data_IF_645146409592
#
_entry.id   IF_645146409592
#
_cell.length_a   1.000
_cell.length_b   1.000
_cell.length_c   1.000
_cell.angle_alpha   90.00
_cell.angle_beta   90.00
_cell.angle_gamma   90.00
#
_symmetry.space_group_name_H-M   'P 1'
#
loop_
_entity.id
_entity.type
_entity.pdbx_description
1 polymer ?
#
# COMPACT_ATOMS: atom_id res chain seq x y z
N UNK A 1 12.47 21.53 -6.41
CA UNK A 1 12.17 20.58 -5.30
C UNK A 1 11.94 19.17 -5.87
N UNK A 2 12.40 18.28 -5.29
CA UNK A 2 12.03 17.08 -5.54
C UNK A 2 10.77 16.36 -4.78
N UNK A 3 9.84 16.49 -5.71
CA UNK A 3 8.37 15.78 -5.26
C UNK A 3 7.96 14.65 -5.21
N UNK A 4 7.39 13.97 -3.97
CA UNK A 4 6.74 12.49 -3.94
C UNK A 4 6.40 11.15 -5.32
N UNK A 5 7.12 10.07 -5.61
CA UNK A 5 7.22 9.96 -6.67
C UNK A 5 5.79 8.93 -6.07
N UNK A 6 4.44 8.33 -6.85
CA UNK A 6 3.49 7.45 -6.61
C UNK A 6 3.59 6.16 -7.40
N UNK A 7 3.15 4.92 -7.58
CA UNK A 7 2.96 4.04 -8.46
C UNK A 7 1.83 3.99 -7.98
N UNK A 8 0.36 4.03 -9.02
CA UNK A 8 -1.07 3.61 -8.68
C UNK A 8 -1.18 2.81 -9.70
N UNK A 9 -2.88 1.85 -9.45
CA UNK A 9 -3.45 1.60 -10.66
C UNK A 9 -3.52 2.16 -12.05
N UNK A 10 -3.09 1.57 -12.95
CA UNK A 10 -3.31 2.01 -14.16
C UNK A 10 -4.56 2.46 -14.77
N UNK A 11 -5.67 1.75 -14.18
CA UNK A 11 -6.99 1.57 -14.41
C UNK A 11 -8.02 3.02 -14.17
N UNK A 12 -6.89 3.30 -12.99
CA UNK A 12 -7.36 4.81 -12.24
C UNK A 12 -6.78 6.18 -12.21
N UNK A 13 -5.85 5.39 -12.97
CA UNK A 13 -4.45 7.25 -12.61
C UNK A 13 -4.56 8.45 -13.01
N UNK A 14 -6.09 8.68 -14.68
CA UNK A 14 -6.38 9.82 -14.73
C UNK A 14 -7.57 10.47 -13.27
N UNK A 15 -8.02 9.83 -13.06
CA UNK A 15 -8.97 10.00 -11.00
C UNK A 15 -7.76 10.05 -10.56
N UNK A 16 -7.06 9.23 -9.91
CA UNK A 16 -5.95 9.63 -8.99
C UNK A 16 -4.89 10.83 -9.28
N UNK A 17 -4.55 11.09 -10.44
CA UNK A 17 -4.05 12.25 -10.83
C UNK A 17 -5.02 13.41 -10.69
N UNK A 18 -6.17 13.90 -10.89
CA UNK A 18 -7.37 14.62 -10.89
C UNK A 18 -7.48 14.75 -8.80
N UNK A 19 -7.54 13.82 -8.21
CA UNK A 19 -7.70 14.09 -6.96
C UNK A 19 -6.36 14.38 -6.39
N UNK A 20 -5.02 14.20 -6.45
CA UNK A 20 -4.30 13.69 -6.12
C UNK A 20 -2.78 14.43 -6.15
N UNK A 21 -2.73 14.72 -7.45
CA UNK A 21 -1.70 15.31 -8.19
C UNK A 21 -0.82 16.46 -8.02
N UNK A 22 -1.52 17.03 -7.07
CA UNK A 22 -1.24 18.78 -6.56
C UNK A 22 -0.15 17.77 -5.45
N UNK A 23 -0.27 15.99 -4.39
CA UNK A 23 1.07 16.04 -3.92
C UNK A 23 2.44 15.16 -4.46
N UNK A 24 2.23 14.70 -5.77
CA UNK A 24 3.52 14.67 -6.58
C UNK A 24 3.39 13.79 -7.73
N UNK A 25 3.62 13.32 -8.34
CA UNK A 25 3.57 12.69 -9.71
C UNK A 25 3.27 11.24 -9.50
N UNK A 26 2.19 10.47 -10.61
CA UNK A 26 1.67 9.49 -10.20
C UNK A 26 1.71 9.01 -11.84
N UNK A 27 2.86 8.13 -10.98
CA UNK A 27 3.42 7.02 -12.24
C UNK A 27 2.09 5.53 -12.46
N UNK A 28 1.28 5.44 -13.50
CA UNK A 28 0.58 4.08 -13.88
C UNK A 28 1.42 3.16 -13.32
N UNK A 29 0.91 1.81 -13.25
CA UNK A 29 0.93 0.50 -12.18
C UNK A 29 1.31 -0.10 -13.96
N UNK A 30 2.28 -1.08 -13.88
CA UNK A 30 2.41 -1.84 -15.28
C UNK A 30 1.53 -3.23 -14.72
N UNK A 31 0.78 -3.91 -15.64
CA UNK A 31 0.21 -4.92 -15.24
C UNK A 31 0.61 -6.24 -14.86
N UNK A 32 0.35 -6.64 -13.97
CA UNK A 32 1.43 -8.16 -14.05
C UNK A 32 0.29 -9.49 -14.52
N UNK A 33 0.19 -9.96 -15.08
CA UNK A 33 -0.27 -10.85 -16.32
C UNK A 33 -0.60 -12.24 -15.47
N UNK A 34 -0.24 -12.63 -14.51
CA UNK A 34 0.24 -13.72 -13.71
C UNK A 34 -0.46 -13.84 -12.74
N UNK A 35 -0.89 -12.71 -12.06
CA UNK A 35 -2.18 -12.05 -11.33
C UNK A 35 -3.32 -12.70 -12.03
N UNK A 36 -4.96 -12.64 -10.75
CA UNK A 36 -5.68 -12.28 -11.76
C UNK A 36 -6.18 -10.99 -11.78
N UNK A 37 -7.35 -10.98 -12.66
CA UNK A 37 -7.06 -9.80 -13.57
C UNK A 37 -8.07 -8.64 -12.74
N UNK A 38 -8.67 -8.33 -11.79
CA UNK A 38 -8.93 -7.66 -10.44
C UNK A 38 -7.44 -6.89 -9.98
N UNK A 39 -6.48 -7.74 -9.92
CA UNK A 39 -5.18 -7.73 -9.07
C UNK A 39 -4.24 -6.88 -9.52
N UNK A 40 -4.29 -7.16 -11.04
CA UNK A 40 -3.28 -7.08 -12.08
C UNK A 40 -2.87 -6.13 -12.23
N UNK A 41 -3.37 -4.70 -12.13
CA UNK A 41 -3.16 -3.40 -12.09
C UNK A 41 -2.90 -2.68 -10.73
N UNK A 42 -2.72 -3.79 -9.76
CA UNK A 42 -2.58 -3.25 -8.21
C UNK A 42 -1.08 -3.26 -7.53
N UNK A 43 -0.35 -2.44 -7.52
CA UNK A 43 1.22 -2.26 -7.65
C UNK A 43 1.14 -2.97 -6.37
N UNK A 44 1.30 -2.93 -5.24
CA UNK A 44 1.33 -3.97 -4.39
C UNK A 44 1.48 -4.83 -4.30
N UNK A 45 0.55 -6.03 -5.48
CA UNK A 45 0.69 -7.26 -5.78
C UNK A 45 2.10 -7.56 -6.07
N UNK A 46 3.00 -6.52 -6.76
CA UNK A 46 3.64 -6.78 -7.78
C UNK A 46 5.27 -5.73 -7.12
N UNK A 47 5.00 -5.12 -6.00
CA UNK A 47 6.04 -3.85 -5.65
C UNK A 47 5.90 -3.90 -4.37
N UNK A 48 7.19 -4.31 -3.78
CA UNK A 48 7.28 -3.65 -2.47
C UNK A 48 8.26 -2.33 -2.39
N UNK A 49 7.82 -1.31 -1.84
CA UNK A 49 8.74 -0.24 -1.70
C UNK A 49 8.69 0.61 0.22
N UNK A 50 9.71 1.27 0.31
CA UNK A 50 10.51 1.19 1.51
C UNK A 50 10.42 2.93 1.60
N UNK A 51 8.98 3.80 0.24
CA UNK A 51 8.99 4.73 0.29
C UNK A 51 10.23 6.17 -0.06
N UNK A 52 11.65 5.62 0.80
CA UNK A 52 13.06 6.15 0.79
C UNK A 52 13.37 6.38 -0.97
N UNK A 53 13.04 5.31 -1.58
CA UNK A 53 13.62 5.14 -3.47
C UNK A 53 13.98 4.19 -3.86
N UNK A 54 13.95 3.05 -2.64
CA UNK A 54 14.31 1.40 -2.99
C UNK A 54 12.79 0.72 -3.37
N UNK A 55 12.75 -0.31 -4.39
CA UNK A 55 11.79 -0.81 -5.25
C UNK A 55 11.89 -2.00 -5.51
N UNK A 56 11.58 -3.47 -4.51
CA UNK A 56 11.55 -4.49 -5.24
C UNK A 56 10.60 -4.91 -5.88
N UNK A 57 10.79 -5.34 -7.24
CA UNK A 57 9.79 -5.62 -8.14
C UNK A 57 9.82 -7.06 -8.87
N UNK A 58 8.61 -7.85 -8.84
CA UNK A 58 8.39 -8.99 -9.92
C UNK A 58 8.56 -8.91 -11.11
N UNK A 59 9.49 -10.03 -11.47
CA UNK A 59 9.93 -10.39 -12.22
C UNK A 59 9.27 -10.13 -13.51
N UNK A 60 8.04 -10.47 -13.59
CA UNK A 60 7.33 -10.46 -14.93
C UNK A 60 7.02 -8.58 -15.29
N UNK A 61 7.38 -8.08 -14.77
CA UNK A 61 6.99 -6.41 -14.77
C UNK A 61 8.29 -5.54 -14.43
N UNK A 62 9.09 -5.93 -13.84
CA UNK A 62 10.32 -5.31 -13.94
C UNK A 62 10.78 -4.54 -14.91
N UNK A 63 10.77 -5.01 -16.25
CA UNK A 63 11.71 -4.05 -17.52
C UNK A 63 10.90 -3.03 -17.92
N UNK A 64 9.23 -3.32 -17.52
CA UNK A 64 8.41 -2.35 -17.27
C UNK A 64 8.43 -0.98 -16.52
N UNK A 65 8.28 -1.32 -15.09
CA UNK A 65 9.08 -0.62 -13.95
C UNK A 65 10.56 -0.08 -14.17
N UNK A 66 11.18 -0.32 -15.13
CA UNK A 66 12.60 -0.06 -14.69
C UNK A 66 12.84 0.95 -15.73
N UNK A 67 11.82 1.16 -16.76
CA UNK A 67 11.36 2.53 -17.64
C UNK A 67 10.66 3.59 -17.58
N UNK A 68 10.17 2.62 -16.37
CA UNK A 68 8.85 3.80 -15.76
C UNK A 68 9.23 4.62 -14.77
N UNK A 69 9.98 4.19 -14.09
CA UNK A 69 11.08 4.64 -12.52
C UNK A 69 12.36 5.31 -13.37
N UNK A 70 12.65 4.99 -13.88
CA UNK A 70 14.42 5.69 -14.25
C UNK A 70 13.87 7.01 -13.95
N UNK A 71 13.38 7.61 -14.54
CA UNK A 71 13.51 9.25 -14.88
C UNK A 71 13.60 9.59 -13.69
N UNK A 72 13.05 9.49 -12.42
CA UNK A 72 12.76 9.22 -10.84
C UNK A 72 13.97 8.93 -10.36
N UNK A 73 15.08 8.71 -10.49
CA UNK A 73 15.89 8.22 -9.44
C UNK A 73 15.99 6.99 -8.33
N UNK A 74 14.66 6.01 -9.11
CA UNK A 74 14.34 5.19 -7.83
C UNK A 74 15.29 4.15 -8.25
N UNK A 75 15.76 2.97 -6.93
CA UNK A 75 16.53 2.21 -7.33
C UNK A 75 15.36 0.97 -7.15
N UNK A 76 15.24 0.28 -8.39
CA UNK A 76 14.72 -1.19 -8.71
C UNK A 76 15.62 -2.08 -8.57
N UNK A 77 15.01 -2.90 -7.85
CA UNK A 77 15.52 -4.27 -7.21
C UNK A 77 14.81 -5.28 -7.71
N UNK A 78 15.30 -6.86 -8.64
CA UNK A 78 14.39 -7.45 -9.29
C UNK A 78 14.42 -8.47 -8.14
N UNK A 79 12.93 -8.79 -8.05
CA UNK A 79 12.65 -9.90 -7.28
C UNK A 79 12.89 -10.98 -7.65
N UNK A 80 12.84 -12.60 -6.78
CA UNK A 80 13.28 -13.81 -7.48
C UNK A 80 11.33 -14.61 -8.00
N UNK A 81 10.97 -13.62 -6.69
CA UNK A 81 9.57 -14.79 -6.98
C UNK A 81 8.83 -14.08 -7.93
N UNK A 82 8.10 -15.03 -8.67
CA UNK A 82 6.73 -14.51 -9.86
C UNK A 82 5.59 -15.19 -9.04
N UNK A 83 4.86 -13.72 -8.90
CA UNK A 83 3.38 -14.04 -8.30
C UNK A 83 2.72 -14.77 -8.98
N UNK A 84 2.21 -15.81 -8.67
CA UNK A 84 1.18 -16.83 -9.01
C UNK A 84 -0.87 -16.10 -9.41
N UNK A 85 -1.58 -16.88 -9.72
CA UNK A 85 -2.77 -16.43 -9.75
C UNK A 85 -3.41 -16.35 -8.63
N UNK A 86 -3.23 -17.28 -7.76
CA UNK A 86 -4.15 -17.41 -6.79
C UNK A 86 -3.31 -17.36 -5.30
N UNK A 87 -4.16 -17.32 -4.03
CA UNK A 87 -3.90 -17.22 -2.62
C UNK A 87 -3.63 -18.41 -2.69
N UNK A 88 -2.12 -18.64 -1.88
CA UNK A 88 -1.29 -17.64 -1.07
C UNK A 88 -0.24 -17.23 -2.23
N UNK A 89 0.01 -18.14 -3.62
CA UNK A 89 0.87 -17.51 -4.64
C UNK A 89 0.83 -16.22 -5.12
N UNK A 90 -0.06 -15.68 -4.57
CA UNK A 90 -0.06 -13.85 -5.22
C UNK A 90 0.35 -12.93 -4.32
N UNK A 91 0.62 -13.26 -2.66
CA UNK A 91 0.80 -12.47 -1.75
C UNK A 91 2.75 -11.87 -1.45
N UNK A 92 3.20 -12.44 -2.29
CA UNK A 92 4.71 -13.02 -2.26
C UNK A 92 5.22 -11.37 -1.80
N UNK A 93 4.84 -9.93 -2.33
CA UNK A 93 5.37 -8.52 -2.38
C UNK A 93 4.21 -8.25 -1.48
N UNK A 94 3.36 -8.12 -0.62
CA UNK A 94 2.47 -7.69 0.11
C UNK A 94 2.82 -7.76 1.42
N UNK A 95 3.82 -6.53 1.27
CA UNK A 95 4.26 -6.83 3.13
C UNK A 95 3.90 -5.39 3.93
N UNK A 96 3.30 -5.19 4.66
CA UNK A 96 2.97 -3.79 5.70
C UNK A 96 4.05 -3.39 6.48
N UNK A 97 4.78 -2.47 6.19
CA UNK A 97 5.72 -1.65 6.90
C UNK A 97 4.69 -0.50 8.12
N UNK A 98 5.44 -0.33 9.32
CA UNK A 98 4.33 0.80 10.29
C UNK A 98 5.46 1.00 11.51
N UNK A 99 5.92 1.99 11.55
CA UNK A 99 6.76 2.43 13.11
C UNK A 99 8.01 1.69 13.21
N UNK A 100 8.75 1.59 12.30
CA UNK A 100 9.88 0.47 12.25
C UNK A 100 9.75 -1.00 12.19
N UNK A 101 8.90 -1.29 11.90
CA UNK A 101 8.25 -3.10 11.52
C UNK A 101 7.35 -3.29 10.62
N UNK A 102 7.67 -4.66 10.43
CA UNK A 102 7.31 -5.47 8.80
C UNK A 102 6.08 -6.03 9.52
N UNK A 103 4.87 -6.22 8.74
CA UNK A 103 3.87 -7.08 8.84
C UNK A 103 3.76 -7.95 7.33
N UNK A 104 3.63 -9.40 7.69
CA UNK A 104 3.59 -9.99 6.78
C UNK A 104 2.91 -11.45 7.01
N UNK A 105 2.82 -12.08 6.29
CA UNK A 105 2.53 -13.49 6.19
C UNK A 105 4.14 -14.52 5.49
N UNK A 106 4.96 -14.61 6.04
CA UNK A 106 6.10 -14.58 5.82
C UNK A 106 6.35 -15.76 5.00
N UNK A 107 5.57 -16.75 4.91
CA UNK A 107 6.03 -18.26 4.36
C UNK A 107 5.16 -17.46 2.92
N UNK A 108 6.28 -17.52 2.24
CA UNK A 108 5.98 -17.24 0.37
C UNK A 108 6.16 -15.89 -0.06
N UNK A 109 6.97 -15.41 1.25
CA UNK A 109 7.40 -13.86 1.43
C UNK A 109 8.59 -13.52 0.26
N UNK A 110 8.39 -12.83 -0.60
CA UNK A 110 10.22 -12.75 -1.66
C UNK A 110 11.24 -12.10 -0.75
N UNK A 111 12.22 -13.41 -1.09
CA UNK A 111 13.55 -13.20 -0.24
C UNK A 111 14.48 -12.05 -0.78
N UNK A 112 13.86 -11.12 -1.63
CA UNK A 112 14.94 -10.15 -1.35
C UNK A 112 14.42 -8.75 -0.32
N UNK A 113 13.02 -8.59 -0.16
CA UNK A 113 12.16 -7.91 0.76
C UNK A 113 12.83 -8.35 2.31
N UNK A 114 12.84 -9.86 2.50
CA UNK A 114 13.46 -10.19 3.56
C UNK A 114 14.86 -9.90 3.85
N UNK A 115 15.92 -10.27 2.92
CA UNK A 115 17.18 -9.79 2.68
C UNK A 115 17.23 -7.69 3.08
N UNK A 116 16.42 -7.37 2.45
CA UNK A 116 16.51 -5.85 2.70
C UNK A 116 15.79 -5.56 3.97
N UNK A 117 14.52 -5.95 4.70
CA UNK A 117 14.11 -5.56 5.97
C UNK A 117 15.63 -6.03 6.64
N UNK A 118 16.01 -6.88 6.85
CA UNK A 118 17.00 -7.43 7.41
C UNK A 118 18.35 -6.64 7.96
N UNK A 119 18.69 -6.16 6.55
CA UNK A 119 19.98 -5.27 6.93
C UNK A 119 19.37 -3.73 7.07
N UNK A 120 18.40 -3.52 6.99
CA UNK A 120 17.90 -1.94 8.21
C UNK A 120 17.98 -2.42 9.42
N UNK A 121 17.50 -3.76 9.63
CA UNK A 121 17.27 -3.98 11.28
C UNK A 121 15.66 -3.86 11.41
N UNK A 122 14.79 -4.34 10.64
CA UNK A 122 13.52 -3.96 10.30
C UNK A 122 12.71 -5.40 11.11
N UNK A 123 12.10 -5.13 12.72
CA UNK A 123 11.61 -6.00 13.26
C UNK A 123 10.41 -6.49 12.11
N UNK A 124 10.44 -8.33 12.17
CA UNK A 124 9.58 -8.84 11.57
C UNK A 124 8.11 -9.48 11.99
N UNK A 125 7.45 -9.20 12.29
CA UNK A 125 5.79 -9.73 12.70
C UNK A 125 5.49 -10.90 11.57
N UNK A 126 5.07 -11.83 12.08
CA UNK A 126 4.07 -12.35 11.25
C UNK A 126 2.34 -12.34 11.71
N UNK A 127 1.75 -11.96 10.45
CA UNK A 127 0.48 -11.78 10.74
C UNK A 127 -0.40 -13.13 9.81
N UNK A 128 -1.46 -13.67 10.31
CA UNK A 128 -1.95 -14.36 9.53
C UNK A 128 -2.88 -14.09 7.63
N UNK A 129 -2.74 -12.67 7.87
CA UNK A 129 -3.19 -12.06 6.48
C UNK A 129 -1.70 -12.36 5.53
N UNK A 130 -2.63 -12.37 4.18
CA UNK A 130 -1.38 -12.41 3.01
C UNK A 130 -1.44 -11.18 2.76
N UNK A 131 -2.97 -10.84 2.19
CA UNK A 131 -2.32 -9.25 1.85
C UNK A 131 -2.43 -8.68 3.03
N UNK A 132 -1.46 -8.13 3.78
CA UNK A 132 -1.10 -7.45 4.80
C UNK A 132 -1.01 -5.89 4.57
N UNK A 133 -0.45 -4.93 3.45
CA UNK A 133 -0.34 -4.57 2.77
C UNK A 133 -1.59 -3.58 2.59
N UNK A 134 -2.41 -4.56 1.17
CA UNK A 134 -3.69 -4.18 0.65
C UNK A 134 -4.56 -3.95 3.01
N UNK A 135 -4.34 -4.86 3.31
CA UNK A 135 -5.87 -4.62 4.56
C UNK A 135 -5.16 -3.99 5.46
N UNK A 136 -3.90 -2.70 5.61
CA UNK A 136 -3.76 -2.04 6.26
C UNK A 136 -3.74 -0.82 5.54
N UNK A 137 -4.26 0.46 6.53
CA UNK A 137 -3.25 1.70 6.10
C UNK A 137 -2.44 2.10 7.46
N UNK A 138 -0.75 2.54 6.83
CA UNK A 138 -0.58 2.44 8.33
C UNK A 138 0.33 3.88 7.60
N UNK A 139 0.45 4.87 8.97
CA UNK A 139 1.08 6.29 8.88
C UNK A 139 1.69 6.28 10.47
N UNK A 140 3.11 7.27 10.14
CA UNK A 140 3.67 7.19 11.79
C UNK A 140 3.76 6.06 12.38
N UNK A 141 3.37 5.64 13.44
CA UNK A 141 3.20 4.97 14.64
C UNK A 141 2.00 4.31 14.85
N UNK A 142 1.06 4.47 13.43
CA UNK A 142 -0.23 4.13 13.55
C UNK A 142 -0.99 2.96 12.71
N UNK A 143 -1.41 2.07 12.98
CA UNK A 143 -2.32 1.49 11.94
C UNK A 143 -3.76 1.20 11.74
N UNK A 144 -4.90 1.35 10.51
CA UNK A 144 -5.74 1.23 10.40
C UNK A 144 -6.04 0.11 9.65
N UNK A 145 -6.85 -0.90 10.35
CA UNK A 145 -7.27 -2.40 9.45
C UNK A 145 -8.27 -3.52 9.98
N UNK A 146 -9.11 -3.70 8.90
CA UNK A 146 -10.32 -4.48 9.59
C UNK A 146 -10.05 -6.15 10.01
N UNK A 147 -8.18 -6.28 9.70
CA UNK A 147 -8.23 -7.82 10.05
C UNK A 147 -7.65 -7.72 11.44
N UNK A 148 -8.01 -8.55 12.27
CA UNK A 148 -7.78 -9.01 14.17
C UNK A 148 -6.55 -9.04 14.01
N UNK A 149 -5.56 -9.91 12.91
CA UNK A 149 -4.42 -10.47 12.98
C UNK A 149 -3.48 -9.37 12.99
N UNK A 150 -3.57 -8.39 11.96
CA UNK A 150 -2.92 -7.25 12.10
C UNK A 150 -2.83 -6.33 13.36
N UNK A 151 -4.00 -6.29 13.61
CA UNK A 151 -5.29 -5.22 14.65
C UNK A 151 -3.92 -5.56 15.99
N UNK A 152 -4.00 -7.16 16.41
CA UNK A 152 -3.06 -7.69 17.38
C UNK A 152 -1.54 -7.32 17.59
N UNK A 153 -1.35 -7.38 16.14
CA UNK A 153 0.24 -7.75 16.04
C UNK A 153 0.49 -6.30 15.99
N UNK A 154 0.52 -5.34 15.36
CA UNK A 154 0.74 -4.20 15.27
C UNK A 154 0.41 -3.63 17.15
N UNK A 155 -0.22 -3.58 17.73
CA UNK A 155 -1.15 -3.20 19.18
C UNK A 155 0.51 -3.99 20.12
N UNK A 156 0.35 -5.19 19.81
CA UNK A 156 2.06 -5.79 20.60
C UNK A 156 3.10 -5.55 20.09
N UNK A 157 2.83 -4.74 19.11
CA UNK A 157 4.12 -3.82 18.71
C UNK A 157 4.83 -2.67 19.33
N UNK A 158 3.51 -2.20 20.08
CA UNK A 158 2.84 -0.90 20.53
C UNK A 158 2.24 0.21 19.32
N UNK A 159 2.08 0.06 18.22
CA UNK A 159 1.77 0.89 17.31
C UNK A 159 0.29 0.99 17.85
N UNK A 160 -0.43 2.47 17.60
CA UNK A 160 -1.17 2.92 17.85
C UNK A 160 -2.87 1.92 16.87
N UNK A 161 -3.67 1.67 17.31
CA UNK A 161 -4.51 0.64 16.40
C UNK A 161 -5.51 1.31 16.30
N UNK A 162 -6.60 1.55 15.26
CA UNK A 162 -8.03 1.68 14.99
C UNK A 162 -8.13 0.40 13.77
N UNK A 163 -9.09 -0.54 14.84
CA UNK A 163 -9.70 -1.06 13.92
C UNK A 163 -11.27 -1.46 13.83
N UNK A 164 -11.38 -1.38 12.50
CA UNK A 164 -12.69 -1.12 11.95
C UNK A 164 -13.27 -2.35 11.78
N UNK A 165 -15.04 -2.12 10.65
CA UNK A 165 -15.58 -3.04 10.19
C UNK A 165 -14.92 -3.27 8.95
N UNK A 166 -14.93 -4.77 8.48
CA UNK A 166 -14.85 -5.15 7.22
C UNK A 166 -15.60 -4.69 5.93
N UNK A 167 -15.57 -4.93 4.85
CA UNK A 167 -16.46 -4.16 3.56
C UNK A 167 -16.24 -3.04 3.60
N UNK A 168 -17.53 -2.48 2.90
CA UNK A 168 -17.70 -0.81 2.70
C UNK A 168 -16.95 -0.23 1.22
N UNK A 169 -15.70 -1.28 0.89
CA UNK A 169 -14.81 -0.56 0.10
C UNK A 169 -15.19 -1.21 -1.36
N UNK A 170 -15.12 -0.87 -2.54
CA UNK A 170 -15.28 -1.49 -3.92
C UNK A 170 -14.06 -2.00 -3.95
N UNK A 171 -14.29 -3.17 -4.32
CA UNK A 171 -12.64 -4.03 -5.28
C UNK A 171 -13.56 -4.54 -7.19
N UNK A 172 -14.00 -4.86 -7.71
CA UNK A 172 -15.06 -5.27 -8.87
C UNK A 172 -13.68 -6.27 -9.25
N UNK A 173 -15.27 -7.58 -9.09
CA UNK A 173 -14.18 -9.38 -9.23
C UNK A 173 -14.36 -9.25 -7.75
N UNK A 174 -14.41 -8.98 -6.64
CA UNK A 174 -14.63 -9.51 -5.24
C UNK A 174 -15.62 -8.91 -4.76
N UNK A 175 -15.78 -9.58 -3.35
CA UNK A 175 -17.21 -8.95 -2.87
C UNK A 175 -16.45 -7.73 -2.08
N UNK A 176 -15.27 -7.22 -1.63
CA UNK A 176 -14.97 -6.36 -1.53
C UNK A 176 -13.40 -6.06 -1.01
N UNK A 177 -13.05 -4.78 -1.14
CA UNK A 177 -11.34 -4.32 -1.18
C UNK A 177 -11.44 -4.40 0.10
N UNK A 178 -10.14 -3.46 0.54
CA UNK A 178 -9.18 -3.58 1.76
C UNK A 178 -8.66 -1.92 1.88
N UNK A 179 -8.59 -1.41 3.01
CA UNK A 179 -8.64 -0.07 3.77
C UNK A 179 -7.30 0.65 3.40
N UNK A 180 -5.99 -0.67 3.74
CA UNK A 180 -4.91 -0.20 2.59
C UNK A 180 -4.88 0.18 1.08
N UNK A 181 -5.41 -0.98 0.86
CA UNK A 181 -5.73 -0.90 -0.83
C UNK A 181 -6.47 0.77 -1.22
N UNK A 182 -7.31 0.76 -0.46
CA UNK A 182 -8.74 2.17 -1.15
C UNK A 182 -7.40 3.64 -0.87
N UNK A 183 -6.26 3.67 0.37
CA UNK A 183 -5.52 4.41 0.78
C UNK A 183 -4.04 4.77 0.54
N UNK A 184 -3.54 5.81 1.16
CA UNK A 184 -1.95 6.45 1.19
C UNK A 184 -1.79 7.11 1.66
N UNK A 185 -0.11 7.14 1.97
CA UNK A 185 0.30 8.70 2.69
C UNK A 185 0.59 9.30 1.15
N UNK A 186 0.05 10.74 1.07
CA UNK A 186 0.04 11.54 0.31
C UNK A 186 1.79 12.84 0.35
N UNK A 187 1.85 12.73 1.45
CA UNK A 187 2.77 13.77 2.05
C UNK A 187 3.28 13.44 3.64
N UNK A 188 3.82 14.57 4.21
CA UNK A 188 4.81 14.32 5.83
C UNK A 188 3.43 14.08 6.46
N UNK A 189 2.24 14.39 5.81
CA UNK A 189 0.86 14.61 6.74
C UNK A 189 -0.51 14.52 6.05
N UNK A 190 -0.38 14.29 5.60
CA UNK A 190 -1.46 14.15 4.34
C UNK A 190 -1.93 12.54 4.22
N UNK A 191 -3.02 11.95 4.73
CA UNK A 191 -3.29 10.54 4.41
C UNK A 191 -5.03 10.97 3.35
N UNK A 192 -4.29 9.98 1.78
CA UNK A 192 -5.06 9.88 0.98
C UNK A 192 -6.66 8.84 1.14
N UNK A 193 -7.26 8.81 0.35
CA UNK A 193 -8.20 7.65 0.50
C UNK A 193 -8.61 7.96 -0.89
N UNK A 194 -9.07 7.00 -1.95
CA UNK A 194 -9.85 7.11 -3.44
C UNK A 194 -11.16 6.67 -2.92
N UNK A 195 -11.73 7.63 -2.39
CA UNK A 195 -12.89 7.58 -2.19
C UNK A 195 -13.74 8.25 -1.08
N UNK A 196 -15.03 8.37 -0.81
CA UNK A 196 -15.42 9.06 0.30
C UNK A 196 -15.42 8.56 2.26
N UNK A 197 -14.69 8.76 2.76
CA UNK A 197 -14.94 8.04 3.69
C UNK A 197 -16.23 8.12 4.89
N UNK A 198 -17.20 9.43 4.28
CA UNK A 198 -18.48 9.62 5.04
C UNK A 198 -19.59 8.42 4.60
N UNK A 199 -18.88 7.27 3.12
CA UNK A 199 -19.65 6.17 2.88
C UNK A 199 -19.52 5.13 3.62
N UNK A 200 -18.24 5.14 4.38
CA UNK A 200 -17.64 3.94 5.36
C UNK A 200 -18.61 4.31 6.85
N UNK A 201 -18.75 2.84 7.28
CA UNK A 201 -19.38 3.00 8.48
C UNK A 201 -18.33 3.48 9.83
N UNK A 202 -17.37 3.41 9.45
CA UNK A 202 -16.36 3.67 10.68
C UNK A 202 -15.13 5.27 9.81
N UNK A 203 -15.79 6.08 8.88
CA UNK A 203 -15.18 6.97 8.28
C UNK A 203 -15.54 8.06 9.23
N UNK A 204 -16.06 8.38 10.01
CA UNK A 204 -15.52 9.58 11.50
C UNK A 204 -14.81 8.99 12.30
N UNK A 205 -14.60 7.94 12.54
CA UNK A 205 -13.64 6.94 13.36
C UNK A 205 -12.13 7.45 12.96
N UNK A 206 -12.22 7.02 11.71
CA UNK A 206 -11.02 6.68 10.77
C UNK A 206 -10.52 8.46 10.78
N UNK A 207 -11.32 9.35 10.55
CA UNK A 207 -10.86 10.52 10.31
C UNK A 207 -10.36 10.94 11.78
N UNK A 208 -10.92 10.92 12.98
CA UNK A 208 -10.77 11.30 14.27
C UNK A 208 -9.92 10.85 14.93
N UNK A 209 -9.29 9.34 14.02
CA UNK A 209 -8.13 9.20 14.45
C UNK A 209 -6.86 9.25 13.85
N UNK A 210 -7.47 10.07 12.35
CA UNK A 210 -6.31 10.15 11.89
C UNK A 210 -5.33 11.66 12.14
N UNK A 211 -7.09 12.58 12.65
CA UNK A 211 -6.68 14.14 12.89
C UNK A 211 -5.88 14.20 14.57
N UNK A 212 -6.52 12.93 15.16
CA UNK A 212 -6.01 13.21 16.55
C UNK A 212 -4.18 12.93 16.54
N UNK A 213 -4.07 12.62 15.68
CA UNK A 213 -2.06 12.27 15.37
C UNK A 213 -1.53 13.12 14.57
N UNK A 214 -2.57 14.20 14.64
CA UNK A 214 -2.10 15.58 14.14
C UNK A 214 -1.34 15.43 12.21
N UNK A 215 -2.38 14.55 11.52
CA UNK A 215 -2.06 14.26 10.04
C UNK A 215 -3.63 14.68 10.13
N UNK A 216 -3.67 14.83 8.20
CA UNK A 216 -4.88 15.75 7.45
C UNK A 216 -5.59 14.56 6.79
N UNK A 217 -6.82 14.34 6.25
CA UNK A 217 -7.50 14.02 5.47
C UNK A 217 -7.69 14.47 3.94
N UNK A 218 -6.80 13.72 3.03
CA UNK A 218 -7.48 13.70 1.79
C UNK A 218 -8.32 13.10 1.04
N UNK A 219 -9.71 13.34 0.79
CA UNK A 219 -10.35 11.93 0.30
C UNK A 219 -11.49 12.74 -1.04
N UNK A 220 -12.02 11.63 -1.96
CA UNK A 220 -12.90 12.18 -3.23
C UNK A 220 -14.10 11.78 -3.02
N UNK A 221 -14.92 13.16 -2.51
CA UNK A 221 -16.23 12.99 -1.84
C UNK A 221 -17.29 12.56 -3.30
N UNK A 222 -18.21 11.66 -2.59
CA UNK A 222 -19.18 11.37 -3.49
C UNK A 222 -18.91 10.33 -4.05
N UNK A 223 -17.89 9.44 -3.91
CA UNK A 223 -17.55 8.05 -4.56
C UNK A 223 -17.12 7.08 -3.62
N UNK A 224 -17.78 5.96 -3.80
CA UNK A 224 -17.41 4.54 -2.71
C UNK A 224 -15.52 5.04 -2.33
N UNK A 225 -15.43 3.89 -1.46
CA UNK A 225 -13.91 3.79 -1.01
C UNK A 225 -13.66 2.66 -2.34
N UNK A 226 -12.75 2.70 -3.23
CA UNK A 226 -12.29 2.05 -4.23
C UNK A 226 -10.63 1.32 -4.28
N UNK A 227 -10.43 0.26 -3.76
CA UNK A 227 -9.74 -0.57 -3.89
C UNK A 227 -8.53 -0.69 -4.93
N UNK A 228 -7.47 0.06 -5.06
CA UNK A 228 -7.03 0.40 -6.27
C UNK A 228 -5.48 0.00 -6.04
N UNK A 229 -5.03 -1.16 -5.09
CA UNK A 229 -3.88 -1.80 -5.03
C UNK A 229 -2.47 -0.89 -4.13
N UNK A 230 -3.05 -0.17 -3.17
CA UNK A 230 -2.51 0.70 -2.49
C UNK A 230 -2.04 2.26 -3.23
N UNK A 231 -2.03 3.11 -3.25
CA UNK A 231 -1.21 4.60 -3.07
C UNK A 231 -0.01 4.34 -3.22
N UNK A 232 0.81 3.77 -3.66
CA UNK A 232 2.05 3.06 -3.41
C UNK A 232 3.31 4.15 -3.57
N UNK A 233 3.69 5.38 -2.84
CA UNK A 233 4.87 6.09 -2.76
C UNK A 233 5.91 5.12 -2.43
N UNK A 234 6.82 5.25 -3.99
CA UNK A 234 8.04 4.74 -4.07
C UNK A 234 8.98 5.75 -3.85
N UNK A 235 8.75 6.83 -3.94
CA UNK A 235 10.15 7.55 -3.42
C UNK A 235 9.43 8.89 -2.46
N UNK A 236 9.66 9.30 -1.30
CA UNK A 236 9.46 10.52 -0.59
C UNK A 236 10.33 11.31 -1.23
N UNK A 237 9.70 12.53 -0.63
CA UNK A 237 10.50 14.58 -0.91
C UNK A 237 10.68 14.56 1.03
N UNK A 238 10.29 13.86 1.62
CA UNK A 238 10.54 13.78 3.38
C UNK A 238 10.78 12.79 4.11
N UNK A 239 11.43 12.80 5.27
CA UNK A 239 11.43 11.39 6.18
C UNK A 239 9.86 10.89 6.57
N UNK A 240 10.14 9.41 6.01
CA UNK A 240 8.62 8.71 6.51
C UNK A 240 8.70 8.03 7.86
#
# INVERSE_FOLDING_TARGET
MNQPIFVADCRYIEALREAFGRFGTFVPSAPCKTLAEPESCHPDMALYADAESTVICAPPVYEAYRRLLSPFGVTLVQGKITPGRDYPENVAYNVLNAGGFAFAKWAGAEPQIVDFLEKRGIVRHHVAQGYARCSALAFADSVITADPSIARAAADSGLSVLQIEPGHICLPGYDYGFIGGASGLLDARTVGFFGDLRLHPNGDAIRSFITARGFSVCDVPHRPLTDVGTILMVKSSFSV
#
